data_IF_012312286167
#
_entry.id   IF_012312286167
#
_cell.length_a   1.000
_cell.length_b   1.000
_cell.length_c   1.000
_cell.angle_alpha   90.00
_cell.angle_beta   90.00
_cell.angle_gamma   90.00
#
_symmetry.space_group_name_H-M   'P 1'
#
loop_
_entity.id
_entity.type
_entity.pdbx_description
1 polymer ?
#
# COMPACT_ATOMS: atom_id res chain seq x y z
N UNK A 1 -16.81 4.07 -5.24
CA UNK A 1 -15.17 4.21 -5.23
C UNK A 1 -14.51 5.48 -4.69
N UNK A 2 -14.98 6.78 -4.50
CA UNK A 2 -14.77 7.54 -3.86
C UNK A 2 -14.60 7.43 -2.29
N UNK A 3 -15.90 6.82 -1.36
CA UNK A 3 -15.73 6.81 -0.15
C UNK A 3 -14.60 5.84 0.54
N UNK A 4 -14.34 5.31 -0.46
CA UNK A 4 -13.19 3.87 -0.19
C UNK A 4 -12.02 4.67 -0.56
N UNK A 5 -11.43 5.54 -1.19
CA UNK A 5 -10.73 6.38 -1.36
C UNK A 5 -10.04 7.51 -0.10
N UNK A 6 -11.53 7.96 0.23
CA UNK A 6 -11.23 8.99 1.27
C UNK A 6 -11.05 8.38 2.58
N UNK A 7 -11.24 6.68 2.80
CA UNK A 7 -11.26 6.27 3.66
C UNK A 7 -9.58 5.88 4.26
N UNK A 8 -9.43 5.39 2.83
CA UNK A 8 -7.84 4.94 2.65
C UNK A 8 -6.86 6.37 3.15
N UNK A 9 -7.13 7.43 2.63
CA UNK A 9 -6.28 8.18 2.58
C UNK A 9 -6.30 8.98 4.30
N UNK A 10 -7.03 8.39 5.01
CA UNK A 10 -7.55 9.14 6.50
C UNK A 10 -6.78 7.37 6.79
N UNK A 11 -7.00 6.63 6.33
CA UNK A 11 -6.14 5.23 7.25
C UNK A 11 -4.33 5.27 7.08
N UNK A 12 -4.28 5.79 5.70
CA UNK A 12 -2.99 5.95 5.68
C UNK A 12 -1.83 7.02 6.45
N UNK A 13 -2.92 7.93 6.26
CA UNK A 13 -1.93 9.46 6.97
C UNK A 13 -2.03 8.71 8.36
N UNK A 14 -3.02 7.88 9.01
CA UNK A 14 -2.60 7.58 11.13
C UNK A 14 -2.09 6.77 10.50
N UNK A 15 -1.52 5.85 9.44
CA UNK A 15 -0.37 5.08 9.69
C UNK A 15 1.28 5.72 9.38
N UNK A 16 0.96 6.69 8.65
CA UNK A 16 1.69 7.80 8.87
C UNK A 16 2.55 8.62 9.87
N UNK A 17 1.37 8.62 10.58
CA UNK A 17 1.64 9.36 12.17
C UNK A 17 2.40 8.32 13.07
N UNK A 18 1.62 6.78 12.98
CA UNK A 18 1.86 6.24 13.78
C UNK A 18 3.57 5.80 13.87
N UNK A 19 4.07 5.67 12.26
CA UNK A 19 4.95 5.18 11.77
C UNK A 19 6.32 5.99 12.44
N UNK A 20 6.32 7.10 11.89
CA UNK A 20 6.78 8.52 12.18
C UNK A 20 7.20 8.66 13.97
N UNK A 21 5.69 8.75 14.54
CA UNK A 21 5.80 9.47 15.79
C UNK A 21 6.10 8.33 16.69
N UNK A 22 5.42 6.67 16.89
CA UNK A 22 5.01 5.89 17.62
C UNK A 22 6.21 4.55 17.46
N UNK A 23 6.21 4.63 16.26
CA UNK A 23 7.07 2.96 15.96
C UNK A 23 8.83 3.14 16.59
N UNK A 24 9.27 3.61 16.23
CA UNK A 24 10.44 3.85 16.55
C UNK A 24 10.95 4.19 18.02
N UNK A 25 9.92 3.86 19.29
CA UNK A 25 10.28 3.59 20.43
C UNK A 25 10.40 2.21 20.48
N UNK A 26 10.08 1.71 19.63
CA UNK A 26 10.03 0.02 19.52
C UNK A 26 11.39 -0.71 19.23
N UNK A 27 12.09 0.21 19.11
CA UNK A 27 13.62 0.15 18.55
C UNK A 27 13.68 -0.51 17.14
N UNK A 28 14.42 -0.95 16.89
CA UNK A 28 15.24 -1.28 15.46
C UNK A 28 13.75 -2.26 14.52
N UNK A 29 13.09 -2.75 15.04
CA UNK A 29 11.65 -2.97 14.56
C UNK A 29 10.70 -2.59 14.16
N UNK A 30 10.57 -1.26 14.80
CA UNK A 30 9.22 0.02 14.60
C UNK A 30 9.63 0.67 13.16
N UNK A 31 11.21 1.00 13.18
CA UNK A 31 11.75 1.31 12.07
C UNK A 31 11.63 0.95 10.57
N UNK A 32 11.94 -0.94 10.76
CA UNK A 32 11.51 -1.27 9.37
C UNK A 32 9.77 -1.88 9.14
N UNK A 33 9.03 -1.65 10.14
CA UNK A 33 7.29 -1.91 9.93
C UNK A 33 6.92 -1.02 8.97
N UNK A 34 6.58 -1.67 8.26
CA UNK A 34 5.67 -0.67 6.91
C UNK A 34 4.56 -1.08 6.36
N UNK A 35 3.52 -0.79 7.66
CA UNK A 35 2.06 -1.02 7.16
C UNK A 35 1.56 -0.44 5.71
N UNK A 36 1.85 1.04 5.62
CA UNK A 36 1.51 1.17 4.37
C UNK A 36 1.87 0.05 3.32
N UNK A 37 3.15 -0.28 3.09
CA UNK A 37 3.08 -1.12 2.43
C UNK A 37 2.78 -2.87 2.09
N UNK A 38 2.61 -3.21 3.71
CA UNK A 38 1.71 -4.43 3.91
C UNK A 38 0.32 -4.15 3.24
N UNK A 39 -0.14 -3.16 3.88
CA UNK A 39 -2.01 -2.71 3.12
C UNK A 39 -2.03 -2.90 1.63
N UNK A 40 -0.70 -1.82 1.34
CA UNK A 40 -1.04 -2.10 -0.58
C UNK A 40 -0.75 -3.01 -1.06
N UNK A 41 0.10 -3.88 -0.58
CA UNK A 41 0.49 -5.17 -0.71
C UNK A 41 -1.19 -6.43 -0.86
N UNK A 42 -1.66 -6.37 0.41
CA UNK A 42 -3.02 -6.72 0.33
C UNK A 42 -3.61 -6.77 -0.04
N UNK A 43 -4.23 -5.21 -0.22
CA UNK A 43 -5.75 -4.94 -0.97
C UNK A 43 -4.85 -5.59 -2.52
N UNK A 44 -4.04 -5.15 -3.32
CA UNK A 44 -3.50 -5.31 -4.65
C UNK A 44 -4.15 -6.91 -4.44
N UNK A 45 -3.44 -7.88 -3.63
CA UNK A 45 -3.76 -9.08 -3.57
C UNK A 45 -5.08 -9.49 -3.94
N UNK A 46 -6.13 -9.05 -2.54
CA UNK A 46 -7.81 -9.25 -2.07
C UNK A 46 -8.52 -8.54 -3.63
N UNK A 47 -8.51 -7.50 -4.06
CA UNK A 47 -9.35 -6.87 -5.50
C UNK A 47 -8.98 -7.86 -6.07
N UNK A 48 -10.50 -7.48 -7.36
CA UNK A 48 -10.13 -7.87 -8.45
C UNK A 48 -9.29 -7.88 -9.69
N UNK A 49 -8.63 -8.36 -10.06
CA UNK A 49 -8.10 -8.03 -11.80
C UNK A 49 -8.64 -6.88 -11.95
N UNK A 50 -9.60 -6.51 -12.29
CA UNK A 50 -10.42 -5.63 -13.07
C UNK A 50 -10.48 -4.25 -12.27
N UNK A 51 -10.44 -4.13 -10.91
CA UNK A 51 -10.73 -2.97 -10.66
C UNK A 51 -8.93 -2.46 -10.30
N UNK A 52 -9.44 -1.26 -10.00
CA UNK A 52 -7.88 0.18 -9.72
C UNK A 52 -7.77 0.47 -8.58
N UNK A 53 -8.99 -0.02 -7.48
CA UNK A 53 -8.23 0.38 -6.76
C UNK A 53 -6.83 0.59 -4.89
N UNK A 54 -6.38 -1.17 -5.76
CA UNK A 54 -4.89 -1.35 -5.07
C UNK A 54 -4.28 -0.07 -5.75
N UNK A 55 -3.99 0.13 -6.92
CA UNK A 55 -3.47 0.79 -7.70
C UNK A 55 -3.76 2.12 -7.32
N UNK A 56 -4.60 3.03 -6.80
CA UNK A 56 -4.49 4.22 -6.44
C UNK A 56 -4.90 4.21 -5.22
N UNK A 57 -4.40 3.12 -4.30
CA UNK A 57 -3.34 3.10 -2.86
C UNK A 57 -2.38 3.16 -2.99
N UNK A 58 -1.79 2.57 -4.12
CA UNK A 58 -0.28 2.40 -4.33
C UNK A 58 -0.04 3.59 -4.45
N UNK A 59 -0.72 4.84 -5.00
CA UNK A 59 -0.50 6.14 -5.47
C UNK A 59 -0.27 6.98 -4.25
N UNK A 60 -1.33 6.65 -3.59
CA UNK A 60 -2.08 7.66 -2.37
C UNK A 60 -1.17 7.43 -1.31
N UNK A 61 -0.86 5.95 -0.93
CA UNK A 61 0.16 5.58 0.17
C UNK A 61 1.72 5.85 -0.13
N UNK A 62 2.33 5.76 -1.53
CA UNK A 62 3.54 6.09 -1.40
C UNK A 62 3.38 7.50 -1.91
N UNK A 63 2.73 8.63 -2.31
CA UNK A 63 2.84 9.78 -1.81
C UNK A 63 2.93 10.52 -0.66
N UNK A 64 1.94 9.99 0.08
CA UNK A 64 2.10 10.36 1.75
C UNK A 64 3.41 9.24 2.90
N UNK A 65 4.11 8.15 1.90
CA UNK A 65 5.36 7.94 2.43
C UNK A 65 6.25 8.92 2.27
N UNK A 66 6.25 9.34 0.97
CA UNK A 66 7.30 10.66 0.72
C UNK A 66 7.23 11.75 1.13
N UNK A 67 6.03 11.90 1.40
CA UNK A 67 5.56 13.47 2.45
C UNK A 67 6.25 13.34 3.65
N UNK A 68 5.95 12.01 4.34
CA UNK A 68 6.38 11.91 5.93
C UNK A 68 7.48 11.04 5.68
N UNK A 69 8.42 11.17 4.70
CA UNK A 69 9.63 10.31 5.12
C UNK A 69 10.70 11.29 4.90
N UNK A 70 11.98 11.12 5.26
CA UNK A 70 13.35 11.81 4.98
C UNK A 70 14.08 11.52 3.49
N UNK A 71 13.51 10.81 2.76
CA UNK A 71 13.92 9.88 1.29
C UNK A 71 13.24 10.66 0.24
N UNK A 72 14.01 10.38 -0.91
CA UNK A 72 13.92 10.66 -2.38
C UNK A 72 12.87 10.96 -2.56
N UNK A 73 12.19 12.15 -2.71
CA UNK A 73 10.95 12.30 -3.29
C UNK A 73 10.28 11.31 -4.21
N UNK A 74 9.34 10.66 -4.28
CA UNK A 74 8.91 9.83 -5.25
C UNK A 74 9.67 8.81 -5.58
N UNK A 75 10.62 7.95 -4.62
CA UNK A 75 10.96 6.96 -4.69
C UNK A 75 9.76 5.75 -4.25
N UNK A 76 9.41 6.24 -2.71
CA UNK A 76 8.10 4.95 -2.30
C UNK A 76 6.99 5.19 -3.29
N UNK A 77 6.54 6.20 -3.90
CA UNK A 77 5.41 5.96 -4.84
C UNK A 77 6.05 5.04 -5.97
N UNK A 78 7.09 5.45 -6.80
CA UNK A 78 7.88 4.48 -7.23
C UNK A 78 7.79 2.49 -6.99
N UNK A 79 8.16 2.91 -6.32
CA UNK A 79 8.15 1.27 -5.84
C UNK A 79 6.72 0.48 -5.41
N UNK A 80 5.88 1.24 -4.66
CA UNK A 80 4.49 0.60 -4.67
C UNK A 80 3.75 0.63 -5.78
N UNK A 81 3.56 1.66 -6.59
CA UNK A 81 3.79 1.66 -7.53
C UNK A 81 3.89 0.26 -8.06
N UNK A 82 4.91 0.01 -8.50
CA UNK A 82 5.85 -0.68 -9.33
C UNK A 82 4.94 -2.76 -9.25
N UNK A 83 5.77 -2.59 -7.53
CA UNK A 83 4.55 -3.98 -6.87
C UNK A 83 3.21 -3.86 -6.98
N UNK A 84 2.67 -3.09 -6.92
CA UNK A 84 1.27 -3.12 -6.96
C UNK A 84 0.64 -3.86 -8.85
N UNK A 85 1.79 -3.15 -9.42
CA UNK A 85 1.36 -3.23 -11.33
C UNK A 85 1.79 -4.84 -10.88
N UNK A 86 3.50 -5.58 -10.34
CA UNK A 86 3.79 -6.54 -10.59
C UNK A 86 2.67 -7.59 -10.23
N UNK A 87 1.97 -7.19 -8.96
CA UNK A 87 0.81 -8.11 -8.78
C UNK A 87 -0.50 -8.08 -9.60
N UNK A 88 -0.47 -7.06 -9.71
CA UNK A 88 -1.67 -7.73 -10.92
C UNK A 88 -1.40 -7.99 -12.50
N UNK A 89 -0.25 -7.82 -12.91
CA UNK A 89 -0.01 -8.30 -14.19
C UNK A 89 0.59 -9.81 -13.39
N UNK A 90 1.39 -10.35 -13.49
CA UNK A 90 2.01 -11.37 -13.07
C UNK A 90 1.22 -12.20 -12.01
N UNK A 91 0.78 -11.95 -10.75
CA UNK A 91 0.43 -12.81 -9.80
C UNK A 91 -1.07 -13.25 -10.02
N UNK A 92 -2.11 -12.13 -10.61
CA UNK A 92 -3.44 -12.59 -10.75
C UNK A 92 -3.27 -13.09 -12.32
N UNK A 93 -2.59 -13.08 -12.80
CA UNK A 93 -2.86 -13.55 -14.47
C UNK A 93 -1.90 -14.97 -14.33
N UNK A 94 -1.16 -15.40 -13.64
CA UNK A 94 -1.18 -16.41 -13.26
C UNK A 94 -0.71 -17.97 -12.24
N UNK A 95 -1.33 -17.27 -11.26
CA UNK A 95 -2.18 -17.96 -10.44
C UNK A 95 -3.27 -17.40 -10.07
N UNK A 96 -4.69 -18.31 -10.51
CA UNK A 96 -5.54 -18.87 -10.54
C UNK A 96 -6.06 -18.61 -9.09
N UNK A 97 -5.97 -17.82 -7.83
CA UNK A 97 -6.76 -18.48 -6.84
C UNK A 97 -7.93 -18.74 -6.50
N UNK A 98 -8.55 -19.88 -6.61
CA UNK A 98 -10.07 -19.91 -6.53
C UNK A 98 -10.84 -19.25 -5.45
N UNK A 99 -10.02 -18.94 -4.04
CA UNK A 99 -10.54 -18.36 -2.61
C UNK A 99 -10.85 -16.96 -3.02
N UNK A 100 -10.09 -16.69 -3.68
CA UNK A 100 -10.37 -14.54 -3.78
C UNK A 100 -11.04 -14.86 -4.70
N UNK A 101 -11.73 -15.41 -6.36
CA UNK A 101 -12.44 -15.14 -7.08
C UNK A 101 -13.87 -15.03 -6.28
N UNK A 102 -13.82 -15.71 -5.19
CA UNK A 102 -15.02 -15.65 -4.72
C UNK A 102 -15.85 -14.29 -4.16
N UNK A 103 -15.05 -13.28 -3.94
CA UNK A 103 -14.65 -12.55 -2.49
C UNK A 103 -15.44 -11.28 -3.60
#
# INVERSE_FOLDING_TARGET
MLKKVLISIIVYFLFCLLQTSFFPHFGSIGNYLNLILITTIALNLLEKREEMFGLINAVIGGFLLDVFSNNIFGLNLAILLLISLFIKLFIKRYVEIPILEKI
#
